data_IF_034336763994
#
_entry.id   IF_034336763994
#
_cell.length_a   1.000
_cell.length_b   1.000
_cell.length_c   1.000
_cell.angle_alpha   90.00
_cell.angle_beta   90.00
_cell.angle_gamma   90.00
#
_symmetry.space_group_name_H-M   'P 1'
#
loop_
_entity.id
_entity.type
_entity.pdbx_description
1 polymer ?
#
# COMPACT_ATOMS: atom_id res chain seq x y z
N UNK A 1 -30.80 -1.92 -4.96
CA UNK A 1 -29.26 -2.06 -4.69
C UNK A 1 -28.53 -2.11 -5.74
N UNK A 2 -27.59 -1.05 -6.34
CA UNK A 2 -26.45 -1.26 -7.29
C UNK A 2 -25.96 -2.92 -7.32
N UNK A 3 -25.91 -3.39 -8.32
CA UNK A 3 -25.38 -4.88 -8.47
C UNK A 3 -23.73 -4.19 -9.07
N UNK A 4 -22.41 -4.20 -8.32
CA UNK A 4 -21.20 -4.06 -8.48
C UNK A 4 -20.91 -5.40 -9.01
N UNK A 5 -20.24 -4.71 -10.51
CA UNK A 5 -19.68 -5.10 -11.50
C UNK A 5 -17.86 -5.51 -10.86
N UNK A 6 -16.93 -6.28 -11.52
CA UNK A 6 -15.61 -6.01 -11.70
C UNK A 6 -15.60 -4.94 -12.59
N UNK A 7 -14.77 -4.50 -12.46
CA UNK A 7 -13.94 -2.89 -13.31
C UNK A 7 -15.12 -1.73 -12.64
N UNK A 8 -15.87 -1.85 -11.84
CA UNK A 8 -16.62 -0.35 -11.65
C UNK A 8 -15.32 0.29 -10.42
N UNK A 9 -15.08 1.27 -10.87
CA UNK A 9 -14.59 2.16 -9.70
C UNK A 9 -15.66 3.06 -8.33
N UNK A 10 -15.23 2.23 -7.08
CA UNK A 10 -16.38 2.84 -5.79
C UNK A 10 -15.15 3.61 -4.94
N UNK A 11 -16.52 3.81 -3.76
CA UNK A 11 -15.79 4.64 -2.59
C UNK A 11 -16.75 3.70 -1.29
N UNK A 12 -16.34 3.74 -0.16
CA UNK A 12 -16.74 3.27 0.30
C UNK A 12 -17.19 4.16 1.70
N UNK A 13 -18.47 4.52 2.02
CA UNK A 13 -18.94 5.63 2.40
C UNK A 13 -18.84 6.01 4.06
N UNK A 14 -18.31 5.04 4.67
CA UNK A 14 -17.89 4.70 6.38
C UNK A 14 -16.71 4.38 6.12
N UNK A 15 -15.73 4.39 5.09
CA UNK A 15 -14.51 5.08 5.38
C UNK A 15 -13.67 5.64 4.31
N UNK A 16 -14.08 6.74 4.05
CA UNK A 16 -14.09 7.47 3.00
C UNK A 16 -12.38 7.52 3.05
N UNK A 17 -11.41 7.67 4.06
CA UNK A 17 -10.09 7.46 3.95
C UNK A 17 -9.36 6.38 3.31
N UNK A 18 -9.74 5.10 2.66
CA UNK A 18 -9.43 4.13 1.85
C UNK A 18 -9.40 4.60 0.49
N UNK A 19 -10.10 5.88 -0.18
CA UNK A 19 -9.74 6.89 -1.34
C UNK A 19 -10.97 5.58 -2.27
N UNK A 20 -10.92 5.96 -3.32
CA UNK A 20 -11.32 5.26 -4.28
C UNK A 20 -10.88 3.64 -4.62
N UNK A 21 -11.45 2.97 -4.73
CA UNK A 21 -11.62 1.44 -4.92
C UNK A 21 -11.83 0.57 -6.02
N UNK A 22 -10.85 -0.36 -6.73
CA UNK A 22 -11.67 -1.34 -8.07
C UNK A 22 -11.87 -2.08 -7.44
N UNK A 23 -13.00 -2.69 -8.08
CA UNK A 23 -14.28 -3.81 -7.56
C UNK A 23 -13.43 -5.04 -8.32
N UNK A 24 -12.48 -5.62 -8.04
CA UNK A 24 -11.92 -7.30 -8.72
C UNK A 24 -12.54 -8.45 -8.99
N UNK A 25 -13.79 -8.62 -8.07
CA UNK A 25 -14.75 -9.47 -7.97
C UNK A 25 -15.80 -9.36 -7.66
N UNK A 26 -17.08 -9.37 -8.19
CA UNK A 26 -18.16 -9.57 -7.17
C UNK A 26 -19.09 -10.68 -7.20
N UNK A 27 -19.61 -11.06 -6.21
CA UNK A 27 -20.55 -11.84 -6.04
C UNK A 27 -21.55 -12.08 -5.38
N UNK A 28 -22.44 -12.71 -5.35
CA UNK A 28 -23.92 -12.63 -4.65
C UNK A 28 -24.03 -11.61 -3.60
N UNK A 29 -23.19 -12.41 -2.60
CA UNK A 29 -22.72 -11.68 -0.91
C UNK A 29 -21.90 -10.93 -0.85
N UNK A 30 -21.06 -10.70 -1.85
CA UNK A 30 -19.91 -9.76 -1.54
C UNK A 30 -19.06 -9.82 -2.55
N UNK A 31 -17.90 -8.56 -2.49
CA UNK A 31 -16.92 -7.98 -3.35
C UNK A 31 -16.12 -7.95 -2.81
N UNK A 32 -14.75 -8.50 -3.56
CA UNK A 32 -13.07 -7.86 -3.71
C UNK A 32 -13.06 -6.70 -4.50
N UNK A 33 -12.48 -5.91 -3.31
CA UNK A 33 -12.34 -4.15 -3.86
C UNK A 33 -10.67 -4.05 -3.37
N UNK A 34 -10.22 -3.45 -4.11
CA UNK A 34 -9.26 -2.70 -3.80
C UNK A 34 -8.99 -1.31 -4.11
N UNK A 35 -8.78 -0.71 -2.84
CA UNK A 35 -8.75 0.63 -2.61
C UNK A 35 -7.46 0.87 -2.73
N UNK A 36 -7.30 2.36 -2.86
CA UNK A 36 -5.74 3.06 -3.09
C UNK A 36 -5.42 2.76 -2.12
N UNK A 37 -5.62 3.44 -0.66
CA UNK A 37 -5.65 3.58 0.63
C UNK A 37 -5.85 3.08 1.59
N UNK A 38 -7.16 1.98 1.63
CA UNK A 38 -7.51 0.60 2.01
C UNK A 38 -6.75 -0.59 2.09
N UNK A 39 -6.38 -0.57 0.76
CA UNK A 39 -5.59 -2.01 0.07
C UNK A 39 -6.86 -3.05 -0.35
N UNK A 40 -6.54 -4.31 -0.38
CA UNK A 40 -7.56 -4.96 -0.88
C UNK A 40 -8.22 -5.67 0.38
N UNK A 41 -9.75 -5.18 0.31
CA UNK A 41 -10.61 -5.86 0.90
C UNK A 41 -11.96 -6.48 0.84
N UNK A 42 -12.79 -7.54 1.34
CA UNK A 42 -13.50 -7.97 1.00
C UNK A 42 -14.92 -7.19 1.71
N UNK A 43 -15.81 -6.96 1.12
CA UNK A 43 -17.09 -6.02 0.74
C UNK A 43 -18.16 -6.68 0.95
N UNK A 44 -19.25 -6.80 1.92
CA UNK A 44 -20.36 -7.63 2.38
C UNK A 44 -21.53 -6.89 1.66
N UNK A 45 -22.60 -7.58 1.26
CA UNK A 45 -23.82 -7.39 1.03
C UNK A 45 -24.02 -6.42 1.70
N UNK A 46 -24.35 -4.73 1.82
CA UNK A 46 -25.05 -3.83 2.74
C UNK A 46 -24.06 -3.32 2.85
N UNK A 47 -22.65 -3.65 2.93
CA UNK A 47 -22.23 -2.33 3.07
C UNK A 47 -22.21 -0.53 2.46
N UNK A 48 -21.88 0.19 2.86
CA UNK A 48 -22.74 1.57 1.91
C UNK A 48 -20.85 1.72 1.30
N UNK A 49 -21.31 1.45 -0.45
CA UNK A 49 -20.39 1.28 -1.18
C UNK A 49 -21.16 2.41 -2.70
N UNK A 50 -20.32 3.22 -2.58
CA UNK A 50 -21.15 4.48 -3.76
C UNK A 50 -20.05 4.24 -5.08
N UNK A 51 -20.98 4.35 -6.33
CA UNK A 51 -20.19 4.69 -7.35
C UNK A 51 -19.15 5.49 -7.68
N UNK A 52 -18.23 5.31 -7.91
CA UNK A 52 -17.28 6.94 -8.38
C UNK A 52 -16.65 6.78 -9.98
N UNK A 53 -15.92 7.92 -10.10
CA UNK A 53 -15.28 8.25 -10.87
C UNK A 53 -14.07 8.85 -10.93
N UNK A 54 -12.47 8.03 -11.92
CA UNK A 54 -11.47 7.79 -11.35
C UNK A 54 -11.11 8.98 -12.56
N UNK A 55 -10.39 10.00 -12.52
CA UNK A 55 -9.41 10.93 -13.45
C UNK A 55 -8.21 10.89 -13.68
N UNK A 56 -7.52 11.69 -14.72
CA UNK A 56 -6.56 11.91 -14.13
C UNK A 56 -5.47 10.59 -14.18
N UNK A 57 -4.36 10.80 -13.03
CA UNK A 57 -3.12 9.88 -12.60
C UNK A 57 -4.02 8.68 -12.06
N UNK A 58 -5.45 9.04 -11.40
CA UNK A 58 -6.00 8.24 -10.26
C UNK A 58 -6.59 6.96 -11.91
N UNK A 59 -6.80 7.96 -13.09
CA UNK A 59 -7.65 6.62 -13.71
C UNK A 59 -6.65 5.64 -14.36
N UNK A 60 -5.60 6.83 -14.66
CA UNK A 60 -4.42 5.64 -15.03
C UNK A 60 -3.86 4.28 -14.23
N UNK A 61 -3.82 4.86 -12.68
CA UNK A 61 -3.80 3.65 -11.99
C UNK A 61 -5.20 2.63 -12.25
N UNK A 62 -6.01 3.23 -11.96
CA UNK A 62 -7.08 2.07 -12.32
C UNK A 62 -7.24 1.13 -13.71
N UNK A 63 -6.79 1.88 -14.43
CA UNK A 63 -6.58 1.26 -15.81
C UNK A 63 -5.54 0.15 -15.78
N UNK A 64 -4.48 0.40 -14.84
CA UNK A 64 -3.54 -0.69 -14.86
C UNK A 64 -4.15 -1.83 -13.79
N UNK A 65 -4.97 -1.69 -13.29
CA UNK A 65 -5.87 -2.40 -12.59
C UNK A 65 -6.41 -3.63 -12.99
N UNK A 66 -7.18 -2.86 -14.03
CA UNK A 66 -8.32 -3.07 -14.91
C UNK A 66 -7.44 -4.38 -16.13
N UNK A 67 -5.89 -4.04 -16.56
CA UNK A 67 -5.22 -4.77 -17.52
C UNK A 67 -4.77 -5.85 -16.56
N UNK A 68 -5.07 -6.23 -15.56
CA UNK A 68 -4.66 -7.42 -14.38
C UNK A 68 -6.00 -8.60 -14.50
N UNK A 69 -5.68 -9.87 -15.04
CA UNK A 69 -6.85 -10.60 -15.25
C UNK A 69 -6.92 -11.18 -13.73
N UNK A 70 -8.14 -11.63 -13.45
CA UNK A 70 -8.59 -12.18 -12.50
C UNK A 70 -7.74 -13.21 -11.59
N UNK A 71 -7.46 -13.94 -12.68
CA UNK A 71 -6.18 -15.40 -12.04
C UNK A 71 -4.51 -14.18 -11.71
N UNK A 72 -5.07 -13.20 -12.15
CA UNK A 72 -3.66 -12.42 -11.42
C UNK A 72 -3.76 -11.49 -9.68
N UNK A 73 -4.35 -10.85 -9.91
CA UNK A 73 -5.28 -10.59 -8.85
C UNK A 73 -5.09 -12.15 -7.76
N UNK A 74 -5.84 -13.13 -7.76
CA UNK A 74 -5.93 -14.48 -7.17
C UNK A 74 -4.99 -15.15 -6.49
N UNK A 75 -3.92 -15.10 -7.53
CA UNK A 75 -2.48 -16.02 -7.46
C UNK A 75 -1.31 -14.54 -7.11
N UNK A 76 -1.75 -13.51 -6.79
CA UNK A 76 -0.79 -12.54 -5.62
C UNK A 76 -0.42 -12.62 -4.95
N UNK A 77 1.37 -12.41 -4.79
CA UNK A 77 1.56 -13.01 -3.34
C UNK A 77 2.91 -12.09 -2.94
N UNK A 78 2.78 -10.43 -3.55
CA UNK A 78 3.76 -9.52 -3.10
C UNK A 78 2.84 -8.52 -2.15
N UNK A 79 3.76 -8.32 -0.91
CA UNK A 79 3.23 -7.08 0.18
C UNK A 79 4.25 -5.97 -0.14
N UNK A 80 3.47 -4.76 0.29
CA UNK A 80 3.57 -3.15 0.60
C UNK A 80 4.26 -3.38 1.62
N UNK A 81 5.01 -3.75 2.88
CA UNK A 81 5.61 -3.19 4.26
C UNK A 81 6.01 -1.90 4.57
N UNK A 82 5.67 -1.37 5.65
CA UNK A 82 6.37 -0.45 6.22
C UNK A 82 7.30 -0.79 7.84
N UNK A 83 7.94 -0.42 7.40
CA UNK A 83 9.25 -0.30 8.91
C UNK A 83 9.74 0.73 9.39
N UNK A 84 8.97 1.11 11.03
CA UNK A 84 9.73 2.51 11.91
C UNK A 84 11.16 2.00 12.28
N UNK A 85 11.36 3.24 11.90
CA UNK A 85 12.94 3.44 11.65
C UNK A 85 13.63 4.08 13.15
N UNK A 86 14.61 4.59 13.94
CA UNK A 86 15.02 5.26 14.89
C UNK A 86 15.08 6.42 14.32
N UNK A 87 15.10 7.13 14.80
CA UNK A 87 15.33 8.70 14.75
C UNK A 87 16.87 9.07 14.60
N UNK A 88 17.60 8.78 15.18
CA UNK A 88 18.97 8.83 14.78
C UNK A 88 19.51 8.56 12.76
N UNK A 89 18.44 7.67 12.78
CA UNK A 89 18.27 7.76 11.13
C UNK A 89 18.53 9.24 10.24
N UNK A 90 17.63 10.13 11.21
CA UNK A 90 17.85 11.65 10.72
C UNK A 90 18.96 12.42 10.47
N UNK A 91 20.46 11.28 11.35
CA UNK A 91 21.52 12.48 11.14
C UNK A 91 22.43 12.04 9.66
N UNK A 92 21.74 10.98 8.83
CA UNK A 92 22.04 10.49 7.79
C UNK A 92 21.78 11.79 6.76
N UNK A 93 22.28 12.47 6.28
CA UNK A 93 22.38 13.58 4.88
C UNK A 93 21.61 12.75 4.26
N UNK A 94 21.66 11.93 3.38
CA UNK A 94 21.22 11.10 1.63
C UNK A 94 19.73 11.35 3.05
N UNK A 95 19.24 10.54 4.04
CA UNK A 95 17.97 10.51 3.92
C UNK A 95 17.21 11.80 4.59
N UNK A 96 17.73 13.05 4.80
CA UNK A 96 17.51 13.79 4.98
C UNK A 96 17.05 14.42 3.82
N UNK A 97 17.77 14.67 2.69
CA UNK A 97 17.60 15.12 1.53
C UNK A 97 16.68 14.70 0.52
N UNK A 98 16.44 13.57 0.93
CA UNK A 98 14.92 12.54 0.28
C UNK A 98 13.90 13.18 1.12
N UNK A 99 14.12 13.88 2.23
CA UNK A 99 12.90 14.09 2.93
C UNK A 99 12.72 15.48 3.47
N UNK A 100 12.48 16.78 2.55
CA UNK A 100 12.82 18.00 2.90
C UNK A 100 11.87 18.38 3.76
N UNK A 101 10.76 17.83 3.55
CA UNK A 101 9.81 18.12 4.30
C UNK A 101 9.71 18.07 5.94
N UNK A 102 10.61 17.47 6.73
CA UNK A 102 11.16 17.22 8.08
C UNK A 102 10.95 15.70 8.13
N UNK A 103 11.08 15.08 9.55
CA UNK A 103 10.55 13.77 10.38
C UNK A 103 9.63 14.36 11.72
N UNK A 104 8.57 15.51 11.58
CA UNK A 104 7.91 15.71 12.47
C UNK A 104 7.10 14.49 13.22
N UNK A 105 6.38 13.52 12.46
CA UNK A 105 5.71 12.28 12.56
C UNK A 105 6.80 10.75 12.84
N UNK A 106 8.08 11.16 12.64
CA UNK A 106 9.16 9.83 12.43
C UNK A 106 9.64 9.66 11.45
N UNK A 107 10.39 8.43 11.55
CA UNK A 107 11.28 7.93 10.29
C UNK A 107 10.67 6.03 10.00
N UNK A 108 10.58 6.17 8.32
CA UNK A 108 9.93 5.12 8.17
C UNK A 108 10.94 4.28 6.82
N UNK A 109 10.52 3.95 6.85
CA UNK A 109 11.01 2.47 5.31
C UNK A 109 10.49 1.87 5.29
N UNK A 110 9.68 1.92 3.74
CA UNK A 110 8.94 1.13 2.83
C UNK A 110 9.14 0.30 1.40
N UNK A 111 8.62 -1.02 1.37
CA UNK A 111 9.59 -1.33 0.73
C UNK A 111 8.17 -2.49 0.22
N UNK A 112 8.72 -3.05 -0.66
CA UNK A 112 7.81 -4.33 -1.19
C UNK A 112 8.46 -5.59 -1.70
N UNK A 113 7.76 -6.70 -1.12
CA UNK A 113 8.63 -8.42 -0.91
C UNK A 113 7.45 -9.30 -1.15
N UNK A 114 8.09 -10.32 -2.35
CA UNK A 114 7.39 -11.37 -2.51
C UNK A 114 7.71 -12.80 -1.28
N UNK A 115 8.24 -12.10 -0.04
CA UNK A 115 8.37 -12.98 0.99
C UNK A 115 7.04 -12.66 1.58
N UNK A 116 6.63 -12.97 3.05
CA UNK A 116 5.81 -12.44 4.04
C UNK A 116 7.30 -11.28 4.68
N UNK A 117 6.02 -10.09 5.28
CA UNK A 117 6.93 -9.11 6.03
C UNK A 117 7.58 -9.47 7.02
N UNK A 118 7.32 -10.04 7.31
CA UNK A 118 8.05 -10.98 9.16
C UNK A 118 9.32 -11.16 8.01
N UNK A 119 9.70 -12.22 7.55
CA UNK A 119 10.81 -12.61 7.21
C UNK A 119 11.47 -11.66 6.05
N UNK A 120 10.93 -10.89 5.42
CA UNK A 120 12.06 -9.83 4.31
C UNK A 120 12.45 -8.82 6.07
N UNK A 121 11.69 -8.52 7.10
CA UNK A 121 12.61 -7.69 8.37
C UNK A 121 13.04 -8.62 8.83
N UNK A 122 13.31 -9.64 8.88
CA UNK A 122 14.24 -10.75 9.55
C UNK A 122 15.74 -10.77 8.76
N UNK A 123 15.56 -11.00 7.38
CA UNK A 123 16.64 -10.19 5.82
C UNK A 123 17.68 -9.33 6.32
N UNK A 124 16.41 -8.27 6.63
CA UNK A 124 16.76 -6.69 6.91
C UNK A 124 18.07 -7.05 7.90
N UNK A 125 17.52 -7.41 9.29
CA UNK A 125 17.82 -7.72 10.02
C UNK A 125 19.44 -8.32 10.30
N UNK A 126 19.42 -9.43 9.29
CA UNK A 126 20.76 -10.44 9.09
C UNK A 126 21.73 -9.54 8.06
N UNK A 127 20.88 -8.60 7.58
CA UNK A 127 22.16 -7.72 6.78
C UNK A 127 22.25 -8.45 5.34
N UNK A 128 21.14 -9.83 4.94
CA UNK A 128 21.03 -10.09 3.46
C UNK A 128 19.77 -9.34 2.73
N UNK A 129 20.63 -8.24 1.68
CA UNK A 129 19.70 -7.87 0.45
C UNK A 129 19.02 -6.78 1.40
N UNK A 130 19.69 -6.33 2.35
CA UNK A 130 18.85 -5.14 3.52
C UNK A 130 18.80 -3.73 2.62
N UNK A 131 17.69 -3.32 3.09
CA UNK A 131 17.65 -1.84 2.99
C UNK A 131 18.80 -1.01 3.27
N UNK A 132 18.48 0.02 3.14
CA UNK A 132 20.00 1.15 2.86
C UNK A 132 20.36 1.45 4.88
N UNK A 133 19.04 1.35 5.37
CA UNK A 133 18.81 1.57 6.99
C UNK A 133 18.24 0.84 7.54
N UNK A 134 17.70 -0.20 6.98
CA UNK A 134 16.66 -0.95 7.91
C UNK A 134 17.65 -1.67 8.97
N UNK A 135 19.06 -2.31 8.03
CA UNK A 135 19.96 -3.23 9.30
C UNK A 135 20.43 -2.16 10.66
N UNK A 136 20.36 -0.54 10.09
CA UNK A 136 20.99 -0.18 11.54
C UNK A 136 19.96 0.82 12.46
N UNK A 137 18.86 1.20 11.45
CA UNK A 137 17.89 1.78 12.37
C UNK A 137 16.12 1.00 12.26
N UNK A 138 16.20 -0.25 11.67
CA UNK A 138 14.90 -0.63 11.71
C UNK A 138 14.60 -0.95 13.30
N UNK A 139 13.25 -0.86 13.54
CA UNK A 139 12.95 -0.75 15.01
C UNK A 139 11.93 -2.21 14.70
N UNK A 140 10.57 -2.16 14.04
CA UNK A 140 9.57 -2.84 14.13
C UNK A 140 8.58 -2.62 12.56
N UNK A 141 8.29 -3.77 12.19
CA UNK A 141 7.10 -3.91 11.02
C UNK A 141 5.57 -2.59 11.43
N UNK A 142 5.29 -2.20 10.87
CA UNK A 142 3.98 -1.44 11.13
C UNK A 142 3.06 -1.78 10.24
N UNK A 143 2.69 -3.21 10.05
CA UNK A 143 1.39 -3.60 9.11
C UNK A 143 0.08 -3.20 9.53
N UNK A 144 -0.03 -2.76 10.29
CA UNK A 144 -1.09 -1.70 10.90
C UNK A 144 -1.52 -0.42 9.90
N UNK A 145 -0.34 0.42 8.99
CA UNK A 145 0.01 1.13 8.23
C UNK A 145 -0.86 0.72 6.60
N UNK A 146 -0.30 -0.82 6.49
CA UNK A 146 -0.42 -1.17 5.25
C UNK A 146 -1.38 -2.44 5.40
N UNK A 147 -2.69 -2.33 6.36
CA UNK A 147 -3.46 -3.49 6.24
C UNK A 147 -3.87 -3.70 4.84
N UNK A 148 -4.65 -4.91 4.37
CA UNK A 148 -4.63 -5.33 3.25
C UNK A 148 -3.71 -4.88 1.57
N UNK A 149 -2.20 -4.53 1.77
CA UNK A 149 -1.49 -4.09 0.88
C UNK A 149 -0.95 -5.41 0.85
N UNK A 150 -1.62 -6.94 1.23
CA UNK A 150 -0.63 -8.21 1.32
C UNK A 150 -1.65 -9.17 -0.50
N UNK A 151 -0.63 -9.91 -0.27
CA UNK A 151 -1.22 -10.90 -1.92
C UNK A 151 -1.56 -9.76 -2.80
N UNK A 152 -0.68 -9.23 -3.19
CA UNK A 152 -0.80 -8.63 -4.38
C UNK A 152 0.03 -8.91 -5.61
N UNK A 153 -0.69 -8.29 -6.98
CA UNK A 153 0.07 -9.23 -7.94
C UNK A 153 1.27 -7.58 -7.67
N UNK A 154 2.27 -8.13 -8.50
CA UNK A 154 3.52 -7.60 -8.25
C UNK A 154 3.31 -6.03 -8.74
N UNK A 155 2.87 -6.06 -10.36
CA UNK A 155 3.05 -4.53 -10.58
C UNK A 155 2.09 -3.53 -9.95
N UNK A 156 1.37 -3.93 -9.26
CA UNK A 156 -0.20 -3.29 -8.40
C UNK A 156 0.79 -2.58 -6.95
N UNK A 157 1.95 -3.74 -6.19
CA UNK A 157 2.83 -3.90 -5.39
C UNK A 157 3.84 -2.39 -5.44
N UNK A 158 4.34 -2.78 -6.37
CA UNK A 158 5.73 -2.29 -7.23
C UNK A 158 5.02 -0.46 -7.27
N UNK A 159 3.63 -0.58 -7.87
CA UNK A 159 3.17 0.90 -8.17
C UNK A 159 2.48 1.71 -6.47
N UNK A 160 2.14 0.92 -5.78
CA UNK A 160 2.00 1.19 -4.41
C UNK A 160 3.09 1.51 -3.65
N UNK A 161 4.48 0.92 -3.61
CA UNK A 161 5.22 1.27 -2.91
C UNK A 161 5.57 3.11 -2.63
N UNK A 162 5.72 3.61 -3.75
CA UNK A 162 6.38 5.25 -4.20
C UNK A 162 4.64 5.44 -3.66
N UNK A 163 3.57 5.48 -3.88
CA UNK A 163 2.83 6.33 -3.55
C UNK A 163 2.24 6.51 -2.28
N UNK A 164 2.57 5.07 -1.29
CA UNK A 164 2.26 4.76 0.23
C UNK A 164 3.57 5.49 0.53
N UNK A 165 4.63 5.64 0.51
CA UNK A 165 6.13 6.82 0.60
C UNK A 165 5.38 7.80 0.58
N UNK A 166 5.01 8.59 -1.03
CA UNK A 166 4.77 10.15 -0.68
C UNK A 166 3.34 10.31 -0.16
N UNK A 167 2.48 9.50 0.35
CA UNK A 167 1.79 9.86 1.09
C UNK A 167 1.63 10.09 2.47
N UNK A 168 2.47 8.89 3.22
CA UNK A 168 3.51 9.23 4.90
C UNK A 168 4.14 10.25 4.78
N UNK A 169 4.88 10.61 3.68
CA UNK A 169 5.63 12.37 3.42
C UNK A 169 4.54 12.95 3.78
N UNK A 170 3.38 13.26 3.26
CA UNK A 170 2.46 14.47 3.12
C UNK A 170 1.69 14.26 4.34
N UNK A 171 1.61 13.61 5.60
CA UNK A 171 1.30 13.25 6.85
C UNK A 171 2.52 13.41 7.68
N UNK A 172 3.57 14.19 7.14
CA UNK A 172 4.93 14.81 8.02
C UNK A 172 5.96 13.74 7.95
N UNK A 173 6.20 12.15 7.83
CA UNK A 173 6.87 11.73 8.20
C UNK A 173 8.17 11.46 6.73
N UNK A 174 9.40 11.25 7.75
CA UNK A 174 10.10 11.14 6.96
C UNK A 174 10.19 9.61 6.35
N UNK A 175 10.61 9.06 5.15
CA UNK A 175 10.05 7.82 4.36
C UNK A 175 11.70 7.98 3.46
N UNK A 176 11.91 6.55 3.42
CA UNK A 176 13.20 6.04 2.58
C UNK A 176 12.20 4.88 2.02
N UNK A 177 12.54 4.72 0.14
CA UNK A 177 11.91 3.66 -0.40
C UNK A 177 13.22 3.33 -1.16
N UNK A 178 13.24 2.42 -1.77
CA UNK A 178 14.56 1.71 -2.84
C UNK A 178 13.74 2.30 -3.67
#
# INVERSE_FOLDING_TARGET
MSHLAPGDIVRHSDYPQWGRGYVIRARKTSSDVFFQWGGKRRIDAGESIEPSRASGVEAQFFSMCADLSPRSWSRGHHSVYAIELDLAVWKNRAFRERNPGGAASGCWYVGVTGLTPDARFQRHRAGTQSGRFVRTHGLRLRLDLVEGFSRLPYRIAACMEPKLAAWLRAQGFAVWQN
#
